data_IF_014408336621
#
_entry.id   IF_014408336621
#
_cell.length_a   1.000
_cell.length_b   1.000
_cell.length_c   1.000
_cell.angle_alpha   90.00
_cell.angle_beta   90.00
_cell.angle_gamma   90.00
#
_symmetry.space_group_name_H-M   'P 1'
#
loop_
_entity.id
_entity.type
_entity.pdbx_description
1 polymer ?
#
# COMPACT_ATOMS: atom_id res chain seq x y z
N UNK A 1 -29.51 5.05 -4.05
CA UNK A 1 -29.18 5.73 -2.53
C UNK A 1 -27.65 5.26 -2.55
N UNK A 2 -26.67 5.55 -2.86
CA UNK A 2 -25.25 4.90 -2.37
C UNK A 2 -25.34 3.96 -0.44
N UNK A 3 -24.98 2.93 -0.73
CA UNK A 3 -25.29 2.08 0.27
C UNK A 3 -23.93 2.17 1.16
N UNK A 4 -24.52 2.77 2.90
CA UNK A 4 -23.10 3.57 3.72
C UNK A 4 -22.62 1.51 4.24
N UNK A 5 -23.58 0.95 4.21
CA UNK A 5 -22.82 -0.56 4.24
C UNK A 5 -22.19 -1.07 3.53
N UNK A 6 -22.62 -0.99 2.14
CA UNK A 6 -21.51 -1.50 0.91
C UNK A 6 -20.43 -0.63 0.85
N UNK A 7 -20.58 0.56 1.46
CA UNK A 7 -18.80 1.19 1.47
C UNK A 7 -17.86 1.19 2.44
N UNK A 8 -18.68 1.04 3.81
CA UNK A 8 -18.35 0.53 4.81
C UNK A 8 -17.41 -1.43 4.50
N UNK A 9 -18.07 -2.31 3.72
CA UNK A 9 -17.73 -3.39 3.83
C UNK A 9 -16.71 -3.05 2.79
N UNK A 10 -16.99 -2.35 1.59
CA UNK A 10 -15.43 -2.11 0.65
C UNK A 10 -14.09 -1.46 1.74
N UNK A 11 -14.17 -0.62 2.82
CA UNK A 11 -13.22 -0.54 3.01
C UNK A 11 -12.72 -1.53 4.37
N UNK A 12 -13.51 -2.69 4.33
CA UNK A 12 -12.76 -3.46 5.33
C UNK A 12 -12.52 -4.70 4.52
N UNK A 13 -12.82 -4.88 3.57
CA UNK A 13 -12.09 -5.70 2.01
C UNK A 13 -10.75 -5.53 1.84
N UNK A 14 -11.00 -3.78 1.29
CA UNK A 14 -9.48 -3.31 0.90
C UNK A 14 -8.35 -3.11 1.99
N UNK A 15 -9.00 -2.99 3.50
CA UNK A 15 -8.09 -3.48 4.85
C UNK A 15 -7.57 -4.83 4.80
N UNK A 16 -8.25 -5.98 4.96
CA UNK A 16 -8.06 -7.53 4.69
C UNK A 16 -7.35 -7.64 3.77
N UNK A 17 -7.30 -7.15 2.38
CA UNK A 17 -6.63 -7.66 1.22
C UNK A 17 -5.58 -6.89 1.24
N UNK A 18 -5.14 -5.98 2.10
CA UNK A 18 -3.58 -4.96 2.74
C UNK A 18 -3.40 -4.01 1.89
N UNK A 19 -4.63 -3.60 0.82
CA UNK A 19 -4.58 -2.52 -0.28
C UNK A 19 -5.16 -1.01 0.61
N UNK A 20 -4.36 -0.79 1.31
CA UNK A 20 -4.54 0.64 1.87
C UNK A 20 -4.39 1.89 1.49
N UNK A 21 -4.31 1.87 -0.37
CA UNK A 21 -4.62 3.01 -1.27
C UNK A 21 -6.22 2.59 -1.65
N UNK A 22 -6.77 1.70 -1.81
CA UNK A 22 -8.24 1.39 -1.95
C UNK A 22 -8.78 1.34 -0.67
N UNK A 23 -8.50 1.27 0.26
CA UNK A 23 -9.20 1.48 1.80
C UNK A 23 -9.24 2.84 1.66
N UNK A 24 -8.40 4.10 1.30
CA UNK A 24 -8.06 5.51 1.56
C UNK A 24 -9.23 6.04 0.54
N UNK A 25 -9.25 5.81 -0.96
CA UNK A 25 -10.26 5.78 -1.57
C UNK A 25 -11.90 5.46 -1.20
N UNK A 26 -11.99 4.09 -0.67
CA UNK A 26 -13.26 3.93 -0.56
C UNK A 26 -13.71 4.84 1.00
N UNK A 27 -12.83 5.13 1.63
CA UNK A 27 -13.29 6.00 3.16
C UNK A 27 -13.56 7.02 2.21
N UNK A 28 -12.63 8.47 1.43
CA UNK A 28 -13.27 9.42 0.97
C UNK A 28 -14.61 9.15 -0.04
N UNK A 29 -15.00 7.82 -0.21
CA UNK A 29 -16.33 7.88 -1.09
C UNK A 29 -17.46 7.84 0.46
N UNK A 30 -17.04 7.06 1.35
CA UNK A 30 -18.16 7.41 2.06
C UNK A 30 -18.18 8.86 2.64
N UNK A 31 -17.19 9.22 2.90
CA UNK A 31 -17.14 10.56 3.84
C UNK A 31 -17.65 11.28 3.07
N UNK A 32 -17.88 12.04 1.55
CA UNK A 32 -18.71 12.40 0.58
C UNK A 32 -20.11 12.22 0.64
N UNK A 33 -20.54 11.04 0.88
CA UNK A 33 -21.86 10.23 0.79
C UNK A 33 -22.09 11.04 2.17
N UNK A 34 -21.66 10.71 3.36
CA UNK A 34 -22.01 11.75 4.58
C UNK A 34 -21.82 12.88 4.81
N UNK A 35 -20.96 13.58 3.86
CA UNK A 35 -21.52 14.98 4.33
C UNK A 35 -22.93 15.59 3.14
N UNK A 36 -22.94 14.98 1.77
CA UNK A 36 -24.15 15.00 1.91
C UNK A 36 -25.29 14.53 1.97
N UNK A 37 -25.30 13.81 3.20
CA UNK A 37 -26.65 13.05 3.53
C UNK A 37 -26.83 13.81 5.23
N UNK A 38 -26.06 14.74 5.55
CA UNK A 38 -26.64 15.74 6.66
C UNK A 38 -25.68 15.01 7.85
N UNK A 39 -25.71 15.56 9.04
CA UNK A 39 -24.84 15.56 9.95
C UNK A 39 -24.74 14.17 10.49
N UNK A 40 -23.67 13.74 10.04
CA UNK A 40 -23.31 12.14 10.79
C UNK A 40 -23.86 11.62 12.05
N UNK A 41 -24.18 10.37 12.62
CA UNK A 41 -23.80 10.49 13.97
C UNK A 41 -23.11 10.68 15.08
N UNK A 42 -23.16 10.97 16.03
CA UNK A 42 -21.99 11.43 17.05
C UNK A 42 -21.07 10.24 17.34
N UNK A 43 -20.00 10.36 16.90
CA UNK A 43 -18.81 10.02 17.18
C UNK A 43 -18.17 8.72 15.78
N UNK A 44 -19.11 8.87 14.24
CA UNK A 44 -18.55 8.81 13.77
C UNK A 44 -17.56 8.95 12.51
N UNK A 45 -17.51 10.53 12.68
CA UNK A 45 -16.35 11.04 11.84
C UNK A 45 -15.07 10.77 12.43
N UNK A 46 -15.27 10.65 14.17
CA UNK A 46 -13.65 10.43 14.64
C UNK A 46 -12.91 8.90 14.28
N UNK A 47 -14.47 7.85 13.91
CA UNK A 47 -14.05 6.65 13.79
C UNK A 47 -13.41 6.87 12.52
N UNK A 48 -14.11 7.60 11.60
CA UNK A 48 -13.46 7.71 10.06
C UNK A 48 -11.92 8.34 9.91
N UNK A 49 -11.65 9.22 10.76
CA UNK A 49 -10.67 10.03 10.71
C UNK A 49 -9.60 8.91 11.56
N UNK A 50 -9.84 8.26 12.71
CA UNK A 50 -8.86 7.45 12.92
C UNK A 50 -8.48 5.95 12.08
N UNK A 51 -9.60 5.32 11.35
CA UNK A 51 -9.45 4.22 10.17
C UNK A 51 -8.55 4.97 9.23
N UNK A 52 -8.83 6.91 8.67
CA UNK A 52 -7.74 7.13 7.97
C UNK A 52 -6.51 7.45 8.00
N UNK A 53 -6.12 7.85 9.44
CA UNK A 53 -5.06 7.63 9.81
C UNK A 53 -4.38 6.69 9.89
N UNK A 54 -4.94 5.45 9.86
CA UNK A 54 -4.43 3.79 10.45
C UNK A 54 -4.23 3.86 8.78
N UNK A 55 -5.04 3.55 7.99
CA UNK A 55 -4.60 3.73 6.23
C UNK A 55 -3.50 3.96 5.66
N UNK A 56 -3.14 5.67 6.25
CA UNK A 56 -2.14 6.52 6.10
C UNK A 56 -1.23 5.89 6.41
N UNK A 57 -0.83 5.82 7.60
CA UNK A 57 0.30 4.86 8.14
C UNK A 57 0.24 3.54 7.57
N UNK A 58 -0.11 3.06 7.33
CA UNK A 58 0.04 1.55 6.14
C UNK A 58 0.59 1.80 4.90
N UNK A 59 -0.17 2.39 4.37
CA UNK A 59 0.24 3.16 2.72
C UNK A 59 1.56 3.29 3.02
N UNK A 60 2.41 4.34 4.00
CA UNK A 60 3.92 4.63 4.32
C UNK A 60 4.97 3.34 4.34
N UNK A 61 4.18 2.71 5.11
CA UNK A 61 4.90 1.40 5.72
C UNK A 61 5.07 0.95 4.23
N UNK A 62 4.18 0.45 3.55
CA UNK A 62 4.24 -0.70 2.35
C UNK A 62 5.14 0.24 1.28
N UNK A 63 5.21 1.48 1.48
CA UNK A 63 5.98 2.29 0.24
C UNK A 63 7.47 2.34 0.80
N UNK A 64 7.90 2.26 2.29
CA UNK A 64 8.85 1.65 2.70
C UNK A 64 9.41 0.57 2.43
N UNK A 65 8.55 -0.29 2.83
CA UNK A 65 9.00 -1.95 2.19
C UNK A 65 9.27 -2.47 1.04
N UNK A 66 8.81 -1.33 -0.07
CA UNK A 66 8.63 -1.53 -1.42
C UNK A 66 9.96 -0.72 -1.75
N UNK A 67 10.65 0.25 -0.83
CA UNK A 67 11.52 0.98 -1.62
C UNK A 67 13.11 0.11 -1.13
N UNK A 68 12.90 -0.74 0.41
CA UNK A 68 14.01 -1.24 1.08
C UNK A 68 14.10 -2.57 -0.17
N UNK A 69 12.90 -3.16 -0.55
CA UNK A 69 12.94 -4.45 -1.55
C UNK A 69 13.75 -3.77 -3.27
N UNK A 70 13.58 -3.08 -3.35
CA UNK A 70 14.15 -2.23 -4.54
C UNK A 70 15.26 -1.94 -4.36
N UNK A 71 15.67 -1.19 -3.27
CA UNK A 71 17.69 -0.90 -2.81
C UNK A 71 17.83 -2.70 -2.97
N UNK A 72 17.13 -3.24 -2.14
CA UNK A 72 18.34 -4.95 -2.26
C UNK A 72 18.15 -5.30 -3.12
N UNK A 73 17.25 -5.67 -4.21
CA UNK A 73 17.63 -6.09 -5.66
C UNK A 73 18.78 -5.02 -6.19
N UNK A 74 18.87 -4.30 -6.10
CA UNK A 74 19.66 -3.03 -6.60
C UNK A 74 21.18 -3.23 -6.12
N UNK A 75 21.21 -3.77 -4.57
CA UNK A 75 22.60 -4.02 -4.30
C UNK A 75 22.85 -5.75 -4.62
N UNK A 76 21.79 -6.21 -4.45
CA UNK A 76 22.34 -7.80 -5.38
C UNK A 76 22.75 -7.96 -6.96
N UNK A 77 22.23 -6.96 -7.40
CA UNK A 77 22.53 -6.24 -8.58
C UNK A 77 24.20 -5.83 -8.93
N UNK A 78 24.54 -5.38 -7.93
CA UNK A 78 25.86 -4.16 -7.85
C UNK A 78 26.39 -4.82 -7.97
N UNK A 79 26.47 -5.82 -6.25
CA UNK A 79 27.02 -6.91 -5.97
C UNK A 79 27.96 -7.41 -7.05
N UNK A 80 28.90 -7.08 -7.60
CA UNK A 80 30.02 -8.12 -7.93
C UNK A 80 30.37 -8.76 -6.92
N UNK A 81 30.68 -10.33 -7.46
CA UNK A 81 31.52 -11.35 -6.29
C UNK A 81 32.58 -11.13 -6.96
N UNK A 82 33.40 -11.15 -5.77
CA UNK A 82 35.22 -10.99 -6.08
C UNK A 82 35.43 -12.65 -5.85
N UNK A 83 35.72 -12.81 -6.97
CA UNK A 83 36.66 -14.08 -7.00
C UNK A 83 37.51 -14.41 -6.27
N UNK A 84 38.23 -15.47 -5.81
CA UNK A 84 39.69 -16.20 -4.82
C UNK A 84 40.61 -15.23 -5.16
N UNK A 85 40.59 -14.67 -6.92
CA UNK A 85 41.79 -13.59 -6.73
C UNK A 85 41.82 -12.41 -6.72
N UNK A 86 40.54 -11.58 -6.20
CA UNK A 86 39.80 -10.31 -5.77
C UNK A 86 39.87 -9.81 -7.01
N UNK A 87 39.55 -10.42 -8.69
CA UNK A 87 38.63 -9.64 -9.89
C UNK A 87 37.24 -10.01 -9.42
N UNK A 88 36.92 -8.64 -9.66
CA UNK A 88 35.35 -8.36 -9.62
C UNK A 88 34.60 -9.01 -10.83
N UNK A 89 34.01 -9.57 -10.58
CA UNK A 89 32.74 -10.12 -11.24
C UNK A 89 31.33 -9.91 -11.38
N UNK A 90 31.24 -8.87 -12.50
CA UNK A 90 30.08 -8.59 -12.61
C UNK A 90 28.98 -9.65 -12.98
N UNK A 91 28.16 -10.14 -11.88
CA UNK A 91 27.57 -11.15 -12.66
C UNK A 91 26.14 -9.88 -13.12
N UNK A 92 26.14 -10.25 -14.08
CA UNK A 92 24.33 -9.86 -14.40
C UNK A 92 23.78 -10.75 -15.16
N UNK A 93 23.03 -11.50 -13.82
CA UNK A 93 21.47 -12.56 -13.61
C UNK A 93 20.82 -12.02 -14.66
N UNK A 94 20.60 -13.18 -15.91
CA UNK A 94 19.13 -12.67 -16.42
C UNK A 94 18.51 -12.02 -16.23
N UNK A 95 17.94 -11.85 -16.85
CA UNK A 95 16.91 -10.39 -16.90
C UNK A 95 15.32 -11.07 -16.41
N UNK A 96 15.10 -11.66 -15.35
CA UNK A 96 13.87 -11.90 -14.97
C UNK A 96 13.17 -11.14 -15.44
N UNK A 97 12.36 -11.66 -16.90
CA UNK A 97 10.97 -11.31 -16.91
C UNK A 97 9.84 -11.35 -16.35
N UNK A 98 9.26 -10.93 -15.23
CA UNK A 98 8.60 -11.39 -14.57
C UNK A 98 7.13 -10.61 -15.02
N UNK A 99 6.54 -11.60 -15.44
CA UNK A 99 5.26 -11.30 -16.40
C UNK A 99 4.45 -10.50 -15.69
N UNK A 100 4.07 -9.69 -16.76
CA UNK A 100 2.29 -8.75 -15.69
C UNK A 100 1.25 -10.17 -15.31
N UNK A 101 1.68 -9.09 -14.06
CA UNK A 101 0.56 -9.23 -13.15
C UNK A 101 -0.19 -7.85 -13.82
#
# INVERSE_FOLDING_TARGET
MADMGALLDGVAEALADGDPGRALQRLSELERVIGLAGPAAPGLAERLAHLRELAEAAVTGVADARAILVAARQAVQDAGTYDEAGEKTIHRGPATQLGRF
#
